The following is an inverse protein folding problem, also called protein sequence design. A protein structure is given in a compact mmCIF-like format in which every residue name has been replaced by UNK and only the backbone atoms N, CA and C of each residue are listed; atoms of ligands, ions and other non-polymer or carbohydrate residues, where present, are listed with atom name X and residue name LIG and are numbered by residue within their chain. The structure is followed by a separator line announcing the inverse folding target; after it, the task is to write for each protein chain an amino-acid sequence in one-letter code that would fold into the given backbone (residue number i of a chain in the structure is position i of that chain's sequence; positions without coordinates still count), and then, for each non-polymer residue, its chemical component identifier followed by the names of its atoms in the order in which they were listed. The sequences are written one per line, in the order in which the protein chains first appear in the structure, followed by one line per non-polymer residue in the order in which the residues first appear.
data_IF_123410736491
#
_entry.id   IF_123410736491
#
_cell.length_a   1.000
_cell.length_b   1.000
_cell.length_c   1.000
_cell.angle_alpha   90.00
_cell.angle_beta   90.00
_cell.angle_gamma   90.00
#
_symmetry.space_group_name_H-M   'P 1'
#
loop_
_entity.id
_entity.type
_entity.pdbx_description
1 polymer ?
#
# COMPACT_ATOMS: atom_id res chain seq x y z
N UNK A 1 63.41 -26.58 -42.04
CA UNK A 1 62.62 -27.61 -41.94
C UNK A 1 62.29 -27.90 -40.98
N UNK A 2 63.02 -28.42 -39.50
CA UNK A 2 62.32 -28.90 -37.90
C UNK A 2 61.26 -28.34 -37.38
N UNK A 3 61.34 -26.67 -37.26
CA UNK A 3 59.98 -26.52 -36.85
C UNK A 3 58.93 -26.45 -37.40
N UNK A 4 58.92 -26.95 -38.83
CA UNK A 4 57.61 -27.04 -39.58
C UNK A 4 57.01 -28.39 -39.02
N UNK A 5 57.77 -29.81 -39.02
CA UNK A 5 57.34 -30.79 -38.41
C UNK A 5 56.97 -31.14 -36.54
N UNK A 6 58.11 -29.91 -35.72
CA UNK A 6 57.15 -30.33 -35.02
C UNK A 6 55.93 -29.34 -34.92
N UNK A 7 55.93 -28.07 -35.39
CA UNK A 7 54.20 -27.86 -35.21
C UNK A 7 53.09 -28.68 -35.67
N UNK A 8 53.57 -29.56 -36.78
CA UNK A 8 52.59 -30.51 -37.32
C UNK A 8 52.51 -31.69 -36.10
N UNK A 9 53.68 -31.96 -35.31
CA UNK A 9 53.39 -33.44 -34.63
C UNK A 9 52.42 -32.62 -33.38
N UNK A 10 52.78 -31.43 -32.86
CA UNK A 10 51.64 -30.56 -31.89
C UNK A 10 50.40 -30.28 -31.97
N UNK A 11 49.99 -30.40 -33.59
CA UNK A 11 48.90 -29.73 -33.87
C UNK A 11 47.63 -31.38 -34.21
N UNK A 12 48.49 -31.80 -34.56
CA UNK A 12 47.80 -33.54 -34.83
C UNK A 12 47.60 -33.57 -32.77
N UNK A 13 48.69 -33.87 -31.98
CA UNK A 13 48.26 -33.96 -30.87
C UNK A 13 47.13 -33.13 -29.96
N UNK A 14 47.29 -31.88 -30.68
CA UNK A 14 45.91 -31.20 -30.31
C UNK A 14 44.41 -31.64 -30.87
N UNK A 15 44.56 -32.60 -31.85
CA UNK A 15 43.47 -32.48 -32.75
C UNK A 15 42.70 -33.45 -32.16
N UNK A 16 43.91 -34.65 -31.37
CA UNK A 16 44.12 -35.79 -31.42
C UNK A 16 43.11 -35.78 -29.47
N UNK A 17 44.08 -34.88 -28.53
CA UNK A 17 43.26 -34.51 -27.76
C UNK A 17 41.57 -33.63 -27.68
N UNK A 18 41.78 -33.11 -28.27
CA UNK A 18 40.59 -32.55 -28.23
C UNK A 18 39.24 -33.20 -29.29
N UNK A 19 39.21 -34.51 -30.06
CA UNK A 19 38.85 -35.66 -30.29
C UNK A 19 38.33 -36.57 -29.22
N UNK A 20 39.46 -36.66 -28.23
CA UNK A 20 39.26 -37.49 -27.06
C UNK A 20 38.32 -36.57 -26.25
N UNK A 21 38.43 -35.16 -26.26
CA UNK A 21 37.53 -34.80 -25.46
C UNK A 21 36.17 -34.30 -25.77
N UNK A 22 35.97 -34.26 -27.35
CA UNK A 22 34.92 -34.29 -27.96
C UNK A 22 34.04 -35.39 -27.81
N UNK A 23 34.38 -36.78 -27.77
CA UNK A 23 33.65 -37.56 -27.57
C UNK A 23 33.52 -38.46 -26.14
N UNK A 24 34.65 -37.98 -24.78
CA UNK A 24 34.07 -37.95 -23.67
C UNK A 24 33.04 -36.85 -23.41
N UNK A 25 32.55 -35.98 -24.22
CA UNK A 25 31.97 -34.63 -23.39
C UNK A 25 30.15 -35.27 -22.57
N UNK A 26 30.06 -36.12 -23.11
CA UNK A 26 29.20 -36.82 -22.49
C UNK A 26 29.14 -37.01 -20.60
N UNK A 27 30.45 -37.75 -20.54
CA UNK A 27 31.04 -37.80 -18.92
C UNK A 27 30.75 -36.84 -17.97
N UNK A 28 31.77 -35.90 -18.83
CA UNK A 28 31.82 -34.77 -17.74
C UNK A 28 30.98 -33.44 -17.94
N UNK A 29 30.47 -33.17 -19.35
CA UNK A 29 29.35 -32.01 -19.72
C UNK A 29 27.91 -31.46 -18.24
N UNK A 30 28.19 -32.94 -18.26
CA UNK A 30 27.19 -32.82 -17.31
C UNK A 30 27.21 -32.19 -15.47
N UNK A 31 28.41 -32.79 -14.89
CA UNK A 31 29.21 -32.21 -13.64
C UNK A 31 29.56 -30.95 -14.21
N UNK A 32 30.34 -30.58 -15.67
CA UNK A 32 30.50 -29.30 -15.34
C UNK A 32 28.79 -28.47 -15.32
N UNK A 33 28.12 -28.61 -16.10
CA UNK A 33 26.70 -28.34 -16.06
C UNK A 33 26.31 -28.13 -14.88
N UNK A 34 25.84 -28.98 -13.86
CA UNK A 34 25.64 -28.72 -12.46
C UNK A 34 26.14 -28.12 -11.50
N UNK A 35 28.13 -27.78 -11.91
CA UNK A 35 28.64 -27.25 -10.97
C UNK A 35 28.81 -25.41 -11.36
N UNK A 36 27.88 -25.64 -12.84
CA UNK A 36 27.54 -23.71 -13.00
C UNK A 36 26.37 -23.71 -12.87
N UNK A 37 25.64 -24.28 -12.33
CA UNK A 37 24.49 -24.13 -12.11
C UNK A 37 23.92 -23.97 -10.52
N UNK A 38 25.10 -24.75 -9.91
CA UNK A 38 25.20 -24.30 -8.10
C UNK A 38 25.85 -22.64 -7.86
N UNK A 39 26.41 -22.63 -8.69
CA UNK A 39 27.45 -21.64 -8.64
C UNK A 39 26.64 -19.97 -9.31
N UNK A 40 26.50 -20.59 -10.04
CA UNK A 40 24.94 -19.45 -10.56
C UNK A 40 23.87 -19.21 -9.67
N UNK A 41 23.45 -20.28 -9.20
CA UNK A 41 21.98 -20.11 -8.07
C UNK A 41 22.84 -19.32 -6.90
N UNK A 42 23.72 -19.81 -6.19
CA UNK A 42 24.40 -19.04 -5.01
C UNK A 42 24.37 -17.47 -5.21
N UNK A 43 25.26 -17.32 -6.61
CA UNK A 43 24.93 -15.98 -6.79
C UNK A 43 23.88 -15.34 -7.18
N UNK A 44 23.10 -15.55 -7.67
CA UNK A 44 21.50 -14.94 -7.71
C UNK A 44 21.12 -15.03 -6.18
N UNK A 45 21.13 -15.79 -5.21
CA UNK A 45 20.40 -15.83 -3.94
C UNK A 45 20.75 -14.69 -3.48
N UNK A 46 21.82 -13.57 -3.33
CA UNK A 46 22.71 -12.48 -2.42
C UNK A 46 21.07 -11.38 -3.41
N UNK A 47 20.73 -11.71 -4.72
CA UNK A 47 19.65 -10.41 -5.60
C UNK A 47 18.48 -10.60 -4.48
N UNK A 48 18.00 -11.71 -3.96
CA UNK A 48 16.87 -11.46 -3.02
C UNK A 48 16.39 -10.80 -1.97
N UNK A 49 17.65 -10.01 -1.92
CA UNK A 49 17.94 -8.98 -0.42
C UNK A 49 17.01 -7.65 -0.87
N UNK A 50 15.54 -7.18 0.73
CA UNK A 50 14.98 -6.12 0.07
C UNK A 50 15.71 -5.21 0.10
N UNK A 51 16.83 -4.69 0.23
CA UNK A 51 18.10 -3.36 0.45
C UNK A 51 18.40 -3.00 -0.88
N UNK A 52 18.30 -4.13 -1.90
CA UNK A 52 18.31 -3.71 -3.74
C UNK A 52 17.14 -3.49 -4.08
N UNK A 53 17.24 -2.51 -4.72
CA UNK A 53 16.10 -1.47 -5.61
C UNK A 53 15.93 -2.66 -6.45
N UNK A 54 14.67 -2.67 -6.80
CA UNK A 54 13.48 -3.32 -7.40
C UNK A 54 13.87 -2.81 -9.01
N UNK A 55 13.92 -1.57 -9.13
CA UNK A 55 13.85 -1.00 -10.49
C UNK A 55 16.07 -0.73 -11.10
N UNK A 56 16.94 -1.71 -10.09
CA UNK A 56 17.91 -1.39 -10.67
C UNK A 56 18.47 -2.68 -11.72
N UNK A 57 19.79 -1.65 -12.51
CA UNK A 57 19.85 -3.08 -13.48
C UNK A 57 20.42 -4.21 -12.82
N UNK A 58 20.80 -4.19 -11.40
CA UNK A 58 21.38 -5.34 -11.15
C UNK A 58 20.33 -6.63 -10.45
N UNK A 59 19.49 -6.13 -10.15
CA UNK A 59 18.86 -6.91 -10.12
C UNK A 59 18.37 -7.84 -11.58
N UNK A 60 18.06 -7.03 -12.59
CA UNK A 60 18.02 -8.01 -13.65
C UNK A 60 18.85 -8.60 -14.34
N UNK A 61 20.36 -8.60 -13.47
CA UNK A 61 21.37 -9.32 -13.44
C UNK A 61 21.36 -10.84 -12.64
N UNK A 62 20.61 -10.47 -11.50
CA UNK A 62 20.05 -11.51 -10.33
C UNK A 62 19.09 -12.05 -11.29
N UNK A 63 18.19 -12.08 -11.98
CA UNK A 63 16.71 -12.99 -12.54
C UNK A 63 18.04 -13.13 -14.06
N UNK A 64 19.11 -12.94 -14.78
CA UNK A 64 18.82 -13.32 -15.87
C UNK A 64 20.25 -14.86 -15.25
N UNK A 65 21.60 -14.65 -14.27
CA UNK A 65 21.72 -15.70 -13.75
C UNK A 65 20.90 -16.67 -12.78
N UNK A 66 19.82 -16.40 -12.20
CA UNK A 66 18.73 -17.57 -12.26
C UNK A 66 18.43 -18.43 -13.06
N UNK A 67 17.90 -17.55 -14.46
CA UNK A 67 17.02 -18.17 -15.14
C UNK A 67 18.28 -19.59 -15.71
N UNK A 68 19.58 -18.79 -15.97
CA UNK A 68 20.58 -19.46 -16.70
C UNK A 68 20.63 -20.38 -15.56
N UNK A 69 20.54 -20.49 -13.93
CA UNK A 69 20.98 -21.93 -13.27
C UNK A 69 19.87 -23.02 -13.38
N UNK A 70 18.96 -22.46 -13.53
CA UNK A 70 17.50 -23.02 -13.98
C UNK A 70 17.41 -23.69 -15.13
N UNK A 71 18.18 -22.86 -15.97
CA UNK A 71 17.91 -23.75 -17.62
C UNK A 71 18.95 -25.10 -17.90
N UNK A 72 20.47 -24.78 -16.80
CA UNK A 72 21.27 -25.44 -16.51
C UNK A 72 21.01 -26.95 -16.04
N UNK A 73 20.02 -26.34 -14.97
CA UNK A 73 19.59 -27.86 -13.85
C UNK A 73 17.74 -27.35 -13.77
N UNK A 74 17.38 -28.22 -15.13
CA UNK A 74 16.23 -27.92 -14.99
C UNK A 74 15.23 -29.02 -14.01
N UNK A 75 15.62 -29.89 -13.81
CA UNK A 75 15.26 -30.89 -12.44
C UNK A 75 15.19 -30.34 -10.98
N UNK A 76 16.01 -29.26 -10.98
CA UNK A 76 16.32 -28.81 -9.21
C UNK A 76 15.46 -27.65 -9.26
N UNK A 77 14.38 -27.91 -7.93
CA UNK A 77 12.74 -27.42 -7.84
C UNK A 77 13.80 -25.92 -7.11
N UNK A 78 14.72 -26.05 -6.64
CA UNK A 78 15.33 -24.66 -5.89
C UNK A 78 15.87 -23.42 -6.74
N UNK A 79 16.53 -23.88 -8.38
CA UNK A 79 16.82 -23.13 -9.08
C UNK A 79 15.60 -22.29 -9.39
N UNK A 80 14.50 -23.20 -9.74
CA UNK A 80 12.83 -22.86 -10.48
C UNK A 80 12.43 -21.93 -9.58
N UNK A 81 12.24 -22.25 -8.28
CA UNK A 81 11.59 -21.02 -7.37
C UNK A 81 12.59 -19.79 -6.93
N UNK A 82 13.81 -20.08 -6.78
CA UNK A 82 14.76 -18.83 -6.94
C UNK A 82 14.73 -17.88 -7.71
N UNK A 83 14.53 -18.69 -9.09
CA UNK A 83 14.38 -17.64 -10.58
C UNK A 83 13.04 -16.65 -10.45
N UNK A 84 12.09 -17.82 -9.90
CA UNK A 84 10.70 -16.78 -9.89
C UNK A 84 10.58 -16.27 -8.72
N UNK A 85 11.44 -16.04 -7.92
CA UNK A 85 11.10 -15.42 -6.69
C UNK A 85 11.99 -13.83 -7.23
N UNK A 86 13.15 -14.03 -7.79
CA UNK A 86 13.51 -13.24 -8.41
C UNK A 86 12.56 -12.66 -9.84
N UNK A 87 11.89 -12.91 -10.38
CA UNK A 87 11.44 -12.72 -11.85
C UNK A 87 10.25 -11.80 -10.90
N UNK A 88 9.65 -12.07 -10.10
CA UNK A 88 8.35 -11.80 -9.30
C UNK A 88 8.19 -9.99 -8.63
N UNK A 89 10.25 -9.68 -8.66
CA UNK A 89 10.19 -8.17 -8.17
C UNK A 89 10.35 -7.61 -9.13
N UNK A 90 11.05 -8.02 -10.60
CA UNK A 90 10.87 -7.01 -11.46
C UNK A 90 9.17 -7.39 -12.62
N UNK A 91 9.09 -8.13 -12.69
CA UNK A 91 7.82 -8.55 -13.57
C UNK A 91 7.00 -9.64 -12.73
N UNK A 92 6.01 -9.26 -11.64
CA UNK A 92 4.94 -9.80 -10.89
C UNK A 92 3.96 -10.93 -11.87
N UNK A 93 3.25 -10.04 -13.03
CA UNK A 93 3.00 -11.02 -13.83
C UNK A 93 3.35 -12.04 -14.09
N UNK A 94 4.46 -12.07 -14.63
CA UNK A 94 5.02 -12.96 -15.63
C UNK A 94 5.48 -14.25 -14.60
N UNK A 95 5.88 -13.65 -13.30
CA UNK A 95 6.28 -14.98 -12.54
C UNK A 95 4.72 -15.69 -11.66
N UNK A 96 3.83 -14.92 -11.43
CA UNK A 96 2.43 -15.28 -11.45
C UNK A 96 2.15 -16.42 -12.53
N UNK A 97 1.98 -16.39 -13.42
CA UNK A 97 1.64 -16.86 -14.59
C UNK A 97 2.75 -18.11 -15.01
N UNK A 98 3.74 -18.30 -14.42
CA UNK A 98 4.74 -19.59 -14.37
C UNK A 98 4.66 -20.16 -13.43
N UNK A 99 4.39 -19.70 -12.09
CA UNK A 99 4.01 -20.46 -11.03
C UNK A 99 2.00 -21.18 -11.03
N UNK A 100 1.39 -20.78 -11.68
CA UNK A 100 -0.18 -21.20 -11.94
C UNK A 100 -0.06 -22.12 -13.17
N UNK A 101 1.02 -22.00 -13.89
CA UNK A 101 1.40 -23.46 -14.72
C UNK A 101 2.03 -24.57 -14.51
N UNK A 102 3.13 -24.52 -13.46
CA UNK A 102 3.33 -25.27 -12.52
C UNK A 102 2.47 -26.15 -11.94
N UNK A 103 1.83 -24.98 -11.00
CA UNK A 103 0.19 -26.11 -10.70
C UNK A 103 -0.35 -26.94 -11.55
N UNK A 104 -0.74 -28.18 -11.32
CA UNK A 104 -1.38 -28.79 -12.03
C UNK A 104 -3.13 -28.56 -10.85
N UNK A 105 -3.98 -29.07 -11.58
CA UNK A 105 -5.29 -28.53 -10.99
C UNK A 105 -5.59 -30.22 -9.83
N UNK A 106 -4.90 -31.31 -9.82
CA UNK A 106 -5.50 -32.23 -9.28
C UNK A 106 -4.27 -32.86 -8.64
N UNK A 107 -2.73 -32.51 -8.55
CA UNK A 107 -1.44 -33.06 -8.18
C UNK A 107 -1.04 -31.70 -7.30
N UNK A 108 -1.33 -30.57 -7.10
CA UNK A 108 -0.43 -29.58 -6.32
C UNK A 108 -1.06 -29.50 -4.98
N UNK A 109 -0.72 -29.52 -4.26
CA UNK A 109 -0.60 -29.27 -2.61
C UNK A 109 -1.28 -28.11 -2.24
N UNK A 110 -2.51 -28.02 -1.03
CA UNK A 110 -3.28 -26.64 -0.59
C UNK A 110 -2.17 -25.66 -0.39
N UNK A 111 -0.86 -26.10 0.72
CA UNK A 111 -0.36 -24.87 0.65
C UNK A 111 0.75 -24.41 -0.54
N UNK A 112 1.03 -25.25 -1.54
CA UNK A 112 1.66 -24.37 -2.76
C UNK A 112 0.77 -23.55 -3.46
N UNK A 113 -1.08 -23.63 -3.69
CA UNK A 113 -1.99 -22.97 -3.76
C UNK A 113 -2.12 -21.55 -2.89
N UNK A 114 -2.13 -22.00 -1.59
CA UNK A 114 -2.07 -20.79 -0.96
C UNK A 114 -1.22 -19.80 -0.65
N UNK A 115 0.53 -20.30 -1.06
CA UNK A 115 1.15 -19.41 -1.40
C UNK A 115 0.74 -18.81 -2.75
N UNK A 116 0.64 -19.09 -3.68
CA UNK A 116 0.66 -18.26 -5.10
C UNK A 116 -0.58 -17.52 -4.84
N UNK A 117 -1.59 -18.19 -3.93
CA UNK A 117 -3.10 -16.97 -3.61
C UNK A 117 -2.34 -15.77 -3.04
N UNK A 118 -1.38 -15.91 -2.41
CA UNK A 118 -0.56 -15.11 -1.21
C UNK A 118 0.00 -13.86 -1.74
N UNK A 119 0.86 -14.36 -3.10
CA UNK A 119 1.89 -13.83 -3.78
C UNK A 119 0.83 -12.87 -4.81
N UNK A 120 -0.55 -13.02 -5.72
CA UNK A 120 -1.60 -13.00 -6.29
C UNK A 120 -2.07 -11.51 -5.14
N UNK A 121 -2.20 -11.82 -3.89
CA UNK A 121 -2.65 -10.60 -2.90
C UNK A 121 -2.11 -9.30 -2.73
N UNK A 122 -0.41 -9.78 -2.67
CA UNK A 122 0.72 -9.09 -2.75
C UNK A 122 0.45 -8.51 -3.59
N UNK A 123 0.53 -8.42 -5.03
CA UNK A 123 0.60 -7.75 -5.83
C UNK A 123 -0.34 -6.75 -6.69
N UNK A 124 -1.77 -7.30 -5.82
CA UNK A 124 -3.02 -6.44 -5.85
C UNK A 124 -2.60 -5.22 -5.32
N UNK A 125 -2.20 -5.70 -3.90
CA UNK A 125 -2.23 -4.58 -2.75
C UNK A 125 -1.19 -3.55 -3.18
N UNK A 126 -0.44 -3.41 -3.97
CA UNK A 126 0.69 -2.52 -5.13
C UNK A 126 0.31 -1.29 -5.32
N UNK A 127 0.01 -0.03 -4.77
CA UNK A 127 -0.50 1.27 -5.37
C UNK A 127 -0.44 1.30 -6.49
N UNK A 128 1.30 1.29 -7.15
CA UNK A 128 1.58 1.40 -8.33
C UNK A 128 1.84 0.32 -9.29
N UNK A 129 0.61 -0.63 -9.97
CA UNK A 129 0.50 -1.09 -10.68
C UNK A 129 -0.05 -1.29 -12.13
N UNK A 130 0.45 -1.88 -13.05
CA UNK A 130 -0.20 -1.62 -14.56
C UNK A 130 -1.62 -2.27 -14.45
N UNK A 131 -2.15 -2.07 -15.63
CA UNK A 131 -3.64 -2.69 -16.00
C UNK A 131 -3.74 -3.71 -16.01
N UNK A 132 -2.61 -4.21 -16.42
CA UNK A 132 -2.21 -6.07 -17.67
C UNK A 132 -1.66 -6.45 -16.10
N UNK A 133 -1.11 -6.26 -15.05
CA UNK A 133 -0.38 -7.31 -14.05
C UNK A 133 -1.53 -7.37 -13.11
N UNK A 134 -2.51 -5.74 -13.11
CA UNK A 134 -3.50 -6.48 -11.64
C UNK A 134 -4.51 -7.23 -12.52
N UNK A 135 -4.74 -7.30 -13.45
CA UNK A 135 -5.87 -8.78 -13.97
C UNK A 135 -4.95 -9.66 -14.61
N UNK A 136 -3.89 -10.00 -14.63
CA UNK A 136 -3.24 -11.45 -14.24
C UNK A 136 -3.50 -12.01 -13.05
N UNK A 137 -3.10 -10.84 -11.87
CA UNK A 137 -3.05 -10.86 -10.96
C UNK A 137 -4.47 -11.60 -9.85
N UNK A 138 -5.24 -10.93 -10.70
CA UNK A 138 -6.74 -10.71 -9.99
C UNK A 138 -7.11 -12.06 -10.68
N UNK A 139 -7.03 -13.21 -11.79
CA UNK A 139 -7.54 -13.75 -12.17
C UNK A 139 -6.93 -15.16 -11.30
N UNK A 140 -5.97 -14.98 -11.48
CA UNK A 140 -4.59 -16.02 -10.56
C UNK A 140 -5.67 -16.50 -9.12
N UNK A 141 -5.58 -14.99 -8.81
CA UNK A 141 -6.04 -15.03 -7.18
C UNK A 141 -7.49 -15.89 -6.95
N UNK A 142 -8.46 -15.50 -7.74
CA UNK A 142 -9.48 -15.92 -7.85
C UNK A 142 -9.56 -17.32 -8.31
N UNK A 143 -8.12 -17.50 -9.18
CA UNK A 143 -8.49 -19.33 -9.80
C UNK A 143 -7.76 -20.07 -8.19
N UNK A 144 -7.07 -19.81 -7.84
CA UNK A 144 -6.59 -20.30 -6.61
C UNK A 144 -7.47 -20.48 -5.51
N UNK A 145 -8.26 -19.28 -5.27
CA UNK A 145 -8.95 -19.13 -4.01
C UNK A 145 -10.66 -19.98 -4.59
N UNK A 146 -11.04 -20.53 -5.83
CA UNK A 146 -11.82 -21.22 -5.98
C UNK A 146 -11.48 -22.40 -5.93
N UNK A 147 -10.21 -22.81 -6.02
CA UNK A 147 -9.73 -24.32 -6.12
C UNK A 147 -9.74 -25.00 -4.60
N UNK A 148 -9.31 -23.83 -3.51
CA UNK A 148 -8.87 -23.65 -1.93
C UNK A 148 -10.16 -23.84 -1.30
N UNK A 149 -11.00 -22.83 -2.08
CA UNK A 149 -12.57 -22.86 -1.26
C UNK A 149 -13.25 -24.69 -1.33
N UNK A 150 -12.77 -25.67 -2.20
CA UNK A 150 -13.39 -26.92 -1.80
C UNK A 150 -12.46 -27.91 -1.03
N UNK A 151 -11.58 -27.31 -0.44
CA UNK A 151 -11.20 -27.69 0.81
C UNK A 151 -11.77 -27.49 2.19
N UNK A 152 -12.44 -28.58 2.52
CA UNK A 152 -12.77 -28.05 3.70
C UNK A 152 -12.45 -27.35 5.19
N UNK A 153 -11.32 -28.57 5.57
CA UNK A 153 -9.93 -28.16 6.36
C UNK A 153 -9.24 -26.50 6.29
N UNK A 154 -9.17 -26.46 4.81
CA UNK A 154 -8.79 -25.13 4.40
C UNK A 154 -9.74 -24.01 4.80
N UNK A 155 -10.81 -24.25 4.55
CA UNK A 155 -12.23 -23.29 4.77
C UNK A 155 -12.55 -23.40 5.84
N UNK A 156 -12.41 -23.87 6.62
CA UNK A 156 -12.57 -23.88 7.74
C UNK A 156 -12.18 -22.68 8.80
N UNK A 157 -10.78 -22.31 8.31
CA UNK A 157 -10.39 -21.39 9.12
C UNK A 157 -10.78 -19.84 8.87
N UNK A 158 -10.92 -19.10 9.93
CA UNK A 158 -11.31 -17.50 9.67
C UNK A 158 -10.55 -16.95 8.66
N UNK A 159 -9.35 -16.93 8.99
CA UNK A 159 -8.53 -15.78 8.05
C UNK A 159 -8.19 -16.50 6.48
N UNK A 160 -8.94 -17.67 6.27
CA UNK A 160 -8.63 -17.83 4.87
C UNK A 160 -10.51 -17.50 3.92
N UNK A 161 -11.50 -17.87 4.68
CA UNK A 161 -12.86 -17.14 4.71
C UNK A 161 -12.32 -16.07 4.01
N UNK A 162 -11.76 -15.16 5.44
CA UNK A 162 -11.50 -13.60 5.06
C UNK A 162 -10.79 -13.03 3.89
N UNK A 163 -9.72 -13.98 3.70
CA UNK A 163 -9.09 -13.68 2.37
C UNK A 163 -9.66 -13.53 1.19
N UNK A 164 -11.01 -14.78 1.28
CA UNK A 164 -11.71 -14.98 0.20
C UNK A 164 -12.64 -13.56 0.11
N UNK A 165 -13.57 -13.42 0.99
CA UNK A 165 -14.18 -12.26 1.23
C UNK A 165 -13.36 -10.91 0.82
N UNK A 166 -12.17 -10.80 1.39
CA UNK A 166 -11.31 -9.59 0.90
C UNK A 166 -11.16 -9.31 -0.74
N UNK A 167 -10.42 -10.43 -1.81
CA UNK A 167 -10.40 -10.95 -2.86
C UNK A 167 -11.54 -10.61 -3.59
N UNK A 168 -12.78 -10.90 -3.19
CA UNK A 168 -13.79 -10.87 -3.82
C UNK A 168 -14.76 -8.80 -3.74
N UNK A 169 -14.45 -8.82 -2.80
CA UNK A 169 -14.82 -7.01 -2.72
C UNK A 169 -13.77 -6.24 -3.47
N UNK A 170 -12.43 -6.20 -3.29
CA UNK A 170 -11.31 -5.64 -4.16
C UNK A 170 -11.61 -5.56 -5.61
N UNK A 171 -12.45 -6.37 -5.99
CA UNK A 171 -11.99 -7.03 -7.68
C UNK A 171 -13.51 -6.68 -8.41
N UNK A 172 -14.51 -6.19 -7.43
CA UNK A 172 -15.12 -5.51 -8.04
C UNK A 172 -17.15 -6.33 -7.86
N UNK A 173 -16.80 -7.59 -6.91
CA UNK A 173 -17.89 -8.71 -6.51
C UNK A 173 -18.31 -8.55 -5.19
N UNK A 174 -18.15 -7.42 -4.18
CA UNK A 174 -18.64 -7.15 -2.89
C UNK A 174 -19.96 -7.84 -2.27
N UNK A 175 -20.86 -8.00 -3.06
CA UNK A 175 -22.30 -8.60 -2.61
C UNK A 175 -22.02 -9.69 -2.45
N UNK A 176 -20.90 -10.75 -3.33
CA UNK A 176 -20.79 -12.33 -2.73
C UNK A 176 -19.55 -12.48 -1.78
N UNK A 177 -18.70 -11.15 -1.48
CA UNK A 177 -17.80 -11.07 -0.44
C UNK A 177 -18.67 -10.85 1.29
N UNK A 178 -19.43 -10.00 0.85
CA UNK A 178 -20.37 -10.00 1.66
C UNK A 178 -21.00 -11.28 2.44
N UNK A 179 -21.87 -12.18 1.47
CA UNK A 179 -21.83 -13.31 1.96
C UNK A 179 -21.17 -14.25 2.76
N UNK A 180 -19.87 -14.29 2.36
CA UNK A 180 -18.52 -14.94 3.22
C UNK A 180 -17.95 -13.82 4.47
N UNK A 181 -18.27 -12.85 4.56
CA UNK A 181 -18.01 -12.04 5.83
C UNK A 181 -19.49 -12.18 7.11
N UNK A 182 -20.56 -12.03 6.39
CA UNK A 182 -21.73 -12.47 6.97
C UNK A 182 -21.71 -13.82 7.51
N UNK A 183 -20.98 -14.93 7.44
CA UNK A 183 -20.91 -16.31 7.04
C UNK A 183 -19.87 -16.39 8.51
N UNK A 184 -18.70 -15.31 8.21
CA UNK A 184 -17.24 -15.43 9.35
C UNK A 184 -18.27 -15.50 10.59
N UNK A 185 -18.86 -14.13 10.48
CA UNK A 185 -19.26 -13.54 11.41
C UNK A 185 -20.51 -14.06 12.45
N UNK A 186 -21.53 -15.09 11.66
CA UNK A 186 -22.16 -15.66 12.51
C UNK A 186 -21.40 -16.82 13.09
N UNK A 187 -19.87 -16.92 12.79
CA UNK A 187 -19.46 -18.39 13.85
C UNK A 187 -18.48 -17.52 14.46
N UNK A 188 -17.81 -16.45 14.31
CA UNK A 188 -17.06 -15.26 14.90
C UNK A 188 -16.94 -14.24 15.03
N UNK A 189 -18.29 -14.07 16.19
CA UNK A 189 -19.02 -12.54 15.79
C UNK A 189 -18.55 -11.57 15.97
N UNK A 190 -17.22 -11.55 16.99
CA UNK A 190 -16.03 -10.53 17.61
C UNK A 190 -14.89 -10.45 16.78
N UNK A 191 -14.40 -11.26 15.25
CA UNK A 191 -13.87 -11.44 14.59
C UNK A 191 -13.52 -10.05 14.03
N UNK A 192 -12.25 -8.93 14.54
CA UNK A 192 -12.21 -7.69 14.22
C UNK A 192 -12.15 -7.08 12.57
N UNK A 193 -11.26 -8.00 12.17
CA UNK A 193 -10.78 -7.93 10.76
C UNK A 193 -12.13 -8.17 9.69
N UNK A 194 -13.33 -8.97 10.15
CA UNK A 194 -14.56 -9.09 9.35
C UNK A 194 -15.23 -8.45 9.56
N UNK A 195 -15.22 -7.62 11.31
CA UNK A 195 -16.27 -6.80 10.99
C UNK A 195 -15.96 -5.36 10.35
N UNK A 196 -14.49 -5.20 10.41
CA UNK A 196 -13.86 -3.93 9.81
C UNK A 196 -14.35 -4.14 8.40
N UNK A 197 -13.94 -5.44 7.49
CA UNK A 197 -14.29 -5.09 6.28
C UNK A 197 -16.08 -5.49 5.90
N UNK A 198 -16.93 -5.97 6.80
CA UNK A 198 -18.69 -5.58 6.64
C UNK A 198 -18.90 -4.29 6.85
N UNK A 199 -17.94 -3.62 7.61
CA UNK A 199 -18.45 -1.91 8.14
C UNK A 199 -17.85 -1.21 6.81
N UNK A 200 -16.51 -1.48 5.78
CA UNK A 200 -15.84 -1.42 4.56
C UNK A 200 -17.39 -1.68 3.45
N UNK A 201 -17.80 -2.61 3.42
CA UNK A 201 -18.54 -3.32 2.24
C UNK A 201 -20.01 -2.65 2.64
N UNK A 202 -20.14 -2.77 3.84
CA UNK A 202 -22.06 -2.14 4.19
C UNK A 202 -21.69 -0.28 3.75
N UNK A 203 -20.98 0.08 3.58
CA UNK A 203 -20.86 1.63 3.50
C UNK A 203 -20.56 1.80 1.74
N UNK A 204 -19.65 0.88 1.48
CA UNK A 204 -19.44 0.84 0.14
C UNK A 204 -20.83 0.42 -0.87
N UNK A 205 -21.63 -0.66 -0.59
CA UNK A 205 -22.97 -0.57 -1.27
C UNK A 205 -24.09 0.06 -0.39
N UNK A 206 -23.78 0.92 0.36
CA UNK A 206 -24.86 1.90 1.09
C UNK A 206 -25.87 0.91 1.97
N UNK A 207 -25.63 -0.13 2.38
CA UNK A 207 -26.37 -0.77 2.90
C UNK A 207 -26.82 -1.06 4.32
N UNK A 208 -27.97 -1.12 4.71
CA UNK A 208 -27.91 0.08 5.95
C UNK A 208 -28.72 -1.68 7.00
N UNK A 209 -29.07 -2.78 5.83
CA UNK A 209 -29.43 -4.27 7.05
C UNK A 209 -28.63 -4.54 8.68
N UNK A 210 -27.46 -4.43 8.77
CA UNK A 210 -26.25 -5.48 9.56
C UNK A 210 -26.09 -3.94 10.46
N UNK A 211 -26.62 -2.53 9.97
CA UNK A 211 -26.46 -1.45 11.02
C UNK A 211 -25.92 -1.77 12.57
N UNK A 212 -27.28 -2.78 13.19
CA UNK A 212 -27.14 -2.47 14.73
C UNK A 212 -25.89 -3.60 14.97
N UNK A 213 -26.11 -4.94 14.40
CA UNK A 213 -24.71 -5.89 14.46
C UNK A 213 -23.35 -5.34 14.57
N UNK A 214 -23.18 -4.62 13.05
CA UNK A 214 -22.04 -4.03 13.17
C UNK A 214 -21.91 -2.83 14.02
N UNK A 215 -22.37 -2.11 14.33
CA UNK A 215 -22.45 -0.87 15.47
C UNK A 215 -22.14 -1.71 17.34
N UNK A 216 -22.82 -2.54 17.41
CA UNK A 216 -22.38 -3.39 18.55
C UNK A 216 -21.42 -3.89 18.58
N UNK A 217 -20.66 -4.53 17.79
CA UNK A 217 -19.04 -5.26 17.34
C UNK A 217 -18.54 -4.39 17.60
N UNK A 218 -18.59 -2.97 16.68
CA UNK A 218 -17.46 -2.38 16.58
C UNK A 218 -17.47 -1.89 18.20
N UNK A 219 -18.72 -1.47 19.00
CA UNK A 219 -18.34 -0.90 20.05
C UNK A 219 -17.61 -2.02 21.13
N UNK A 220 -18.16 -2.92 20.95
CA UNK A 220 -17.17 -3.96 21.71
C UNK A 220 -15.54 -3.99 21.79
N UNK A 221 -15.39 -4.25 20.25
CA UNK A 221 -13.94 -4.13 20.26
C UNK A 221 -13.09 -2.39 20.23
N UNK A 222 -14.37 -1.85 20.27
CA UNK A 222 -13.61 -0.25 20.37
C UNK A 222 -13.03 -0.28 21.88
N UNK A 223 -13.47 -0.77 22.79
CA UNK A 223 -13.15 -0.83 24.33
C UNK A 223 -11.34 -1.91 24.61
N UNK A 224 -11.06 -2.43 23.85
CA UNK A 224 -9.77 -2.56 24.18
C UNK A 224 -8.57 -1.81 24.00
N UNK A 225 -7.94 -1.92 24.73
CA UNK A 225 -6.63 -0.92 24.52
C UNK A 225 -5.24 -1.05 24.04
N UNK A 226 -5.94 -1.95 22.88
CA UNK A 226 -5.27 -2.04 21.50
C UNK A 226 -5.10 -1.63 20.20
N UNK A 227 -3.77 -2.02 19.52
CA UNK A 227 -4.48 -1.41 18.10
C UNK A 227 -5.44 -1.98 17.56
N UNK A 228 -6.55 -3.09 17.84
CA UNK A 228 -7.63 -3.09 17.44
C UNK A 228 -8.92 -1.81 17.93
N UNK A 229 -8.88 -1.35 18.93
CA UNK A 229 -9.69 -0.95 20.04
C UNK A 229 -9.87 0.39 19.17
N UNK A 230 -8.40 1.13 18.39
CA UNK A 230 -8.25 2.23 17.77
C UNK A 230 -8.86 1.96 16.40
N UNK A 231 -8.39 1.09 15.56
CA UNK A 231 -9.57 0.85 14.44
C UNK A 231 -10.43 0.79 14.53
N UNK A 232 -11.27 -0.03 15.34
CA UNK A 232 -12.89 -0.22 15.48
C UNK A 232 -13.21 1.51 15.69
N UNK A 233 -12.58 2.29 16.32
CA UNK A 233 -13.07 3.67 16.44
C UNK A 233 -13.54 3.95 15.10
N UNK A 234 -12.11 4.04 14.10
CA UNK A 234 -11.93 4.84 12.92
C UNK A 234 -12.86 3.77 12.59
N UNK A 235 -13.48 2.84 12.24
CA UNK A 235 -14.52 2.43 11.85
C UNK A 235 -15.40 2.77 11.84
N UNK A 236 -16.41 3.04 13.48
CA UNK A 236 -17.09 4.06 13.89
C UNK A 236 -17.75 5.20 13.12
N UNK A 237 -16.27 6.04 12.41
CA UNK A 237 -16.49 7.24 12.11
C UNK A 237 -16.75 6.81 9.98
N UNK A 238 -16.10 5.39 9.64
CA UNK A 238 -17.04 5.04 8.62
C UNK A 238 -18.62 4.98 8.74
N UNK A 239 -19.03 3.97 9.47
CA UNK A 239 -20.06 3.86 9.76
C UNK A 239 -21.14 4.65 10.12
N UNK A 240 -20.79 5.85 10.61
CA UNK A 240 -21.30 7.22 10.66
C UNK A 240 -21.98 7.96 9.37
N UNK A 241 -20.82 7.38 8.17
CA UNK A 241 -21.91 7.69 6.94
C UNK A 241 -23.29 7.37 6.31
N UNK A 242 -23.52 5.80 7.33
CA UNK A 242 -24.47 5.25 7.10
C UNK A 242 -25.94 5.54 7.70
N UNK A 243 -25.06 5.71 9.33
CA UNK A 243 -25.46 6.26 10.31
C UNK A 243 -25.00 7.16 11.19
N UNK A 244 -25.41 8.26 11.25
CA UNK A 244 -25.24 9.48 12.28
C UNK A 244 -24.78 8.84 13.73
N UNK A 245 -23.76 9.01 14.02
CA UNK A 245 -23.70 8.40 15.72
C UNK A 245 -24.27 10.04 16.81
N UNK A 246 -24.42 9.66 17.52
CA UNK A 246 -25.13 10.62 18.38
C UNK A 246 -24.04 11.08 19.33
N UNK A 247 -24.27 12.17 19.40
CA UNK A 247 -22.88 13.08 20.65
C UNK A 247 -22.78 12.04 21.51
N UNK A 248 -23.57 11.83 22.20
CA UNK A 248 -22.80 10.85 23.38
C UNK A 248 -22.12 9.62 22.89
N UNK A 249 -22.42 9.48 22.27
CA UNK A 249 -21.35 8.05 21.43
C UNK A 249 -19.77 8.83 20.99
N UNK A 250 -20.25 10.02 20.34
CA UNK A 250 -18.84 10.04 19.59
C UNK A 250 -17.71 11.31 20.76
N UNK A 251 -18.36 11.08 22.34
CA UNK A 251 -17.85 11.87 23.22
C UNK A 251 -17.47 10.36 24.25
N UNK A 252 -18.02 9.43 24.04
CA UNK A 252 -17.50 8.35 24.20
C UNK A 252 -16.58 7.42 23.27
N UNK A 253 -16.33 7.78 22.45
CA UNK A 253 -15.36 7.51 21.22
C UNK A 253 -13.96 8.37 21.92
N UNK A 254 -14.03 9.63 22.44
CA UNK A 254 -13.01 10.23 22.32
C UNK A 254 -12.27 9.62 23.93
N UNK A 255 -12.98 9.79 25.30
CA UNK A 255 -12.87 8.85 26.17
C UNK A 255 -11.90 7.65 26.18
N UNK A 256 -13.05 6.73 25.37
CA UNK A 256 -11.66 5.42 25.15
C UNK A 256 -10.47 5.91 23.81
N UNK A 257 -10.29 6.33 23.47
CA UNK A 257 -9.28 7.15 22.40
C UNK A 257 -8.28 7.94 23.95
N UNK A 258 -8.56 8.69 24.67
CA UNK A 258 -7.79 9.13 25.64
C UNK A 258 -7.15 7.84 26.35
N UNK A 259 -8.10 6.83 26.77
CA UNK A 259 -7.90 5.33 27.53
C UNK A 259 -6.45 4.81 26.80
N UNK A 260 -6.48 4.84 25.57
CA UNK A 260 -5.55 3.70 24.37
C UNK A 260 -4.12 4.06 24.76
N UNK A 261 -3.13 3.76 24.86
CA UNK A 261 -1.69 3.81 24.75
C UNK A 261 -1.70 3.95 22.92
N UNK A 262 -2.27 3.16 22.09
CA UNK A 262 -1.76 3.46 20.43
C UNK A 262 -2.60 4.22 19.95
N UNK A 263 -3.13 5.40 20.89
CA UNK A 263 -4.17 6.15 19.98
C UNK A 263 -3.03 7.49 19.18
N UNK A 264 -3.46 7.67 18.33
CA UNK A 264 -2.40 9.28 17.99
C UNK A 264 -3.44 10.46 17.51
N UNK A 265 -2.77 11.83 17.30
CA UNK A 265 -3.66 12.38 17.47
C UNK A 265 -4.78 13.04 16.11
N UNK A 266 -4.19 12.11 15.31
CA UNK A 266 -4.86 11.72 14.10
C UNK A 266 -6.37 11.36 14.54
N UNK A 267 -6.29 10.93 15.19
CA UNK A 267 -7.80 9.83 15.71
C UNK A 267 -8.74 10.92 16.58
N UNK A 268 -8.60 11.70 17.41
CA UNK A 268 -8.98 12.51 17.99
C UNK A 268 -9.72 13.35 17.15
N UNK A 269 -8.85 14.07 16.12
CA UNK A 269 -9.47 15.10 15.16
C UNK A 269 -10.49 13.99 14.17
N UNK A 270 -10.50 12.98 13.84
CA UNK A 270 -11.75 12.45 12.85
C UNK A 270 -13.33 12.64 13.58
N UNK A 271 -13.17 12.28 15.03
CA UNK A 271 -14.14 12.50 15.98
C UNK A 271 -14.46 13.78 16.60
N UNK A 272 -13.58 14.61 15.82
CA UNK A 272 -14.26 16.11 16.57
C UNK A 272 -14.80 16.65 15.15
N UNK A 273 -13.71 16.02 14.15
CA UNK A 273 -14.14 16.67 12.84
C UNK A 273 -16.02 16.09 12.56
N UNK A 274 -16.50 15.17 13.28
CA UNK A 274 -17.79 14.64 13.15
C UNK A 274 -18.83 15.68 14.19
N UNK A 275 -18.16 15.46 15.87
CA UNK A 275 -18.94 16.44 16.08
C UNK A 275 -19.29 18.40 16.40
N UNK A 276 -17.75 18.58 15.27
CA UNK A 276 -17.75 19.92 14.83
C UNK A 276 -19.41 20.28 13.57
N UNK A 277 -19.14 18.79 12.57
CA UNK A 277 -20.04 19.17 11.66
C UNK A 277 -21.91 18.90 12.27
N UNK A 278 -21.67 18.07 13.05
CA UNK A 278 -22.59 18.21 13.97
C UNK A 278 -23.45 18.96 14.70
N UNK A 279 -22.58 19.82 15.00
CA UNK A 279 -22.74 20.95 16.27
C UNK A 279 -23.51 21.92 15.32
N UNK A 280 -24.42 22.93 15.50
CA UNK A 280 -24.69 24.02 15.20
C UNK A 280 -24.58 25.11 15.83
N UNK A 281 -23.80 24.97 16.82
CA UNK A 281 -23.42 26.41 17.98
C UNK A 281 -21.97 27.08 17.25
N UNK A 282 -21.88 27.64 17.35
CA UNK A 282 -20.35 28.32 17.01
C UNK A 282 -19.40 28.57 18.41
N UNK A 283 -19.94 28.68 19.57
CA UNK A 283 -19.12 28.42 20.55
C UNK A 283 -18.97 27.06 20.94
N UNK A 284 -19.55 25.75 20.84
CA UNK A 284 -19.00 24.81 20.59
C UNK A 284 -18.33 24.03 19.70
N UNK A 285 -18.09 25.10 18.45
CA UNK A 285 -17.34 24.42 17.60
C UNK A 285 -15.82 25.11 17.64
N UNK A 286 -15.70 26.28 18.11
CA UNK A 286 -14.67 26.95 18.81
C UNK A 286 -14.39 25.94 20.09
N UNK A 287 -14.85 25.60 20.41
CA UNK A 287 -14.41 24.36 21.71
C UNK A 287 -13.86 23.63 21.64
N UNK A 288 -14.25 22.99 20.34
CA UNK A 288 -13.70 21.57 19.65
C UNK A 288 -12.86 21.95 19.10
N UNK A 289 -12.39 23.24 18.14
CA UNK A 289 -11.09 23.73 17.93
C UNK A 289 -9.73 23.97 18.58
N UNK A 290 -10.26 24.19 20.39
CA UNK A 290 -9.45 24.50 20.65
C UNK A 290 -8.90 23.32 21.83
N UNK A 291 -9.73 22.43 22.09
CA UNK A 291 -9.46 21.08 22.58
C UNK A 291 -8.40 20.85 21.62
N UNK A 292 -9.13 20.47 20.48
CA UNK A 292 -8.13 19.96 19.47
C UNK A 292 -6.33 20.36 19.23
N UNK A 293 -6.69 21.42 19.46
CA UNK A 293 -5.56 22.42 19.38
C UNK A 293 -4.25 22.24 20.45
N UNK A 294 -4.87 21.48 21.42
CA UNK A 294 -4.22 21.48 22.84
C UNK A 294 -3.92 19.87 22.76
N UNK A 295 -3.84 19.24 21.79
CA UNK A 295 -3.60 17.84 21.65
C UNK A 295 -1.94 17.71 20.97
N UNK A 296 -1.56 19.28 20.51
CA UNK A 296 -0.29 19.71 19.21
C UNK A 296 0.52 20.36 20.06
N UNK A 297 1.55 20.12 19.60
CA UNK A 297 2.69 21.30 19.78
C UNK A 297 2.83 22.03 18.91
N UNK A 298 2.18 23.30 19.12
CA UNK A 298 2.04 24.30 17.38
C UNK A 298 3.27 25.08 17.37
N UNK A 299 4.54 24.77 18.43
CA UNK A 299 5.77 25.30 18.19
C UNK A 299 6.50 24.44 16.89
N UNK A 300 6.07 23.20 16.80
CA UNK A 300 6.48 21.85 15.51
C UNK A 300 6.17 22.47 14.34
N UNK A 301 6.42 22.66 13.01
CA UNK A 301 6.01 22.95 11.53
C UNK A 301 5.17 21.47 11.11
N UNK A 302 5.95 20.67 11.59
CA UNK A 302 5.18 19.34 11.17
C UNK A 302 3.50 18.90 12.05
N UNK A 303 3.57 19.06 13.01
CA UNK A 303 2.07 19.31 13.38
C UNK A 303 1.34 20.47 13.39
N UNK A 304 2.12 21.54 13.17
CA UNK A 304 1.21 22.48 12.72
C UNK A 304 0.33 22.22 11.61
N UNK A 305 1.32 22.05 10.03
CA UNK A 305 1.05 21.72 9.28
C UNK A 305 -0.81 20.16 9.52
N UNK A 306 -0.33 19.47 10.36
CA UNK A 306 -1.17 18.47 10.39
C UNK A 306 -2.87 19.23 11.20
N UNK A 307 -2.44 19.72 12.12
CA UNK A 307 -3.44 20.65 12.85
C UNK A 307 -4.16 21.45 11.49
N UNK A 308 -3.22 22.61 11.06
CA UNK A 308 -3.83 23.31 10.17
C UNK A 308 -4.77 22.69 8.69
N UNK A 309 -4.38 21.76 8.01
CA UNK A 309 -4.94 21.15 7.18
C UNK A 309 -6.19 20.42 7.48
N UNK A 310 -6.42 19.66 8.69
CA UNK A 310 -7.36 19.52 9.43
C UNK A 310 -8.61 20.54 9.59
N UNK A 311 -8.17 21.80 10.17
CA UNK A 311 -8.88 22.65 10.17
C UNK A 311 -9.46 23.50 8.15
N UNK A 312 -8.00 23.45 7.56
CA UNK A 312 -8.62 23.71 6.05
C UNK A 312 -9.74 22.76 5.59
N UNK A 313 -9.72 21.44 6.06
CA UNK A 313 -10.55 20.41 5.23
C UNK A 313 -12.25 20.58 6.22
N UNK A 314 -12.38 21.30 7.61
CA UNK A 314 -13.55 21.97 7.99
C UNK A 314 -14.32 22.96 7.62
N UNK A 315 -12.93 23.51 6.59
CA UNK A 315 -13.53 24.49 5.98
C UNK A 315 -13.32 26.16 6.92
N UNK A 316 -12.87 26.04 7.92
CA UNK A 316 -12.51 26.76 9.39
C UNK A 316 -11.75 27.83 8.72
N UNK A 317 -11.23 28.72 7.43
CA UNK A 317 -10.10 28.98 7.17
C UNK A 317 -9.67 30.51 7.70
N UNK A 318 -10.61 31.07 8.51
CA UNK A 318 -10.35 32.42 10.17
C UNK A 318 -9.69 31.49 10.63
N UNK A 319 -9.98 30.42 11.06
CA UNK A 319 -8.81 29.64 12.41
C UNK A 319 -7.49 29.15 12.27
N UNK A 320 -7.70 28.58 10.24
CA UNK A 320 -6.45 28.32 9.96
C UNK A 320 -5.38 29.72 9.81
N UNK A 321 -6.20 31.13 9.74
CA UNK A 321 -5.29 32.36 9.71
C UNK A 321 -4.84 32.60 10.94
N UNK A 322 -5.78 32.13 11.72
CA UNK A 322 -5.51 32.53 13.82
C UNK A 322 -4.05 31.53 14.01
N UNK A 323 -4.29 30.39 13.54
CA UNK A 323 -2.60 29.62 14.35
C UNK A 323 -2.14 29.08 13.48
N UNK A 324 -1.95 29.76 12.21
CA UNK A 324 -0.80 29.63 11.33
C UNK A 324 -0.34 31.20 11.07
N UNK A 325 0.73 31.94 12.05
CA UNK A 325 1.19 32.87 11.91
C UNK A 325 2.23 33.06 10.49
N UNK A 326 1.95 34.43 9.55
CA UNK A 326 2.64 34.36 8.35
C UNK A 326 4.31 34.60 8.90
N UNK A 327 4.57 34.57 10.18
CA UNK A 327 6.26 34.49 10.29
C UNK A 327 6.48 32.92 10.30
N UNK A 328 5.72 31.72 10.54
CA UNK A 328 6.34 30.77 10.23
C UNK A 328 5.98 30.08 8.35
N UNK A 329 4.53 30.61 7.95
CA UNK A 329 4.61 30.23 6.75
C UNK A 329 5.58 30.62 6.20
N UNK A 330 5.98 32.08 5.88
CA UNK A 330 7.20 32.44 4.94
C UNK A 330 8.30 31.65 4.95
N UNK A 331 8.82 30.80 5.99
CA UNK A 331 10.18 30.02 5.55
C UNK A 331 9.75 28.56 5.72
N UNK A 332 8.52 28.02 5.48
CA UNK A 332 8.12 26.73 5.64
C UNK A 332 7.05 26.35 4.04
N UNK A 333 7.37 25.64 3.04
CA UNK A 333 6.36 25.53 1.70
C UNK A 333 5.18 25.02 1.97
N UNK A 334 4.99 24.24 2.54
CA UNK A 334 3.73 23.19 2.70
C UNK A 334 2.51 24.11 4.15
N UNK A 335 3.78 25.07 5.05
CA UNK A 335 2.62 26.31 5.80
C UNK A 335 2.51 27.23 5.02
N UNK A 336 3.36 28.01 4.10
CA UNK A 336 2.96 28.33 3.49
C UNK A 336 1.56 28.90 2.01
N UNK A 337 1.73 27.47 1.75
CA UNK A 337 0.36 26.76 0.38
C UNK A 337 -0.74 27.01 1.23
N UNK A 338 -0.83 26.46 2.33
CA UNK A 338 -1.75 26.35 3.49
C UNK A 338 -2.66 28.11 3.90
N UNK A 339 -1.17 28.33 4.52
CA UNK A 339 -1.88 29.72 4.78
C UNK A 339 -2.21 30.85 3.08
N UNK A 340 -1.68 30.65 2.28
CA UNK A 340 -2.24 31.09 0.85
C UNK A 340 -3.58 30.81 0.57
N UNK A 341 -3.75 29.65 0.64
CA UNK A 341 -5.19 28.85 0.53
C UNK A 341 -6.66 29.80 1.18
N UNK A 342 -5.86 29.75 3.00
CA UNK A 342 -6.54 30.24 3.99
C UNK A 342 -7.27 31.68 3.40
N UNK A 343 -6.24 32.84 3.11
CA UNK A 343 -6.50 34.15 2.83
C UNK A 343 -7.05 34.07 1.18
N UNK A 344 -6.88 33.42 0.88
CA UNK A 344 -7.48 33.20 -0.64
C UNK A 344 -9.09 32.82 -0.59
N UNK A 345 -9.40 31.97 0.43
CA UNK A 345 -10.66 31.25 0.64
C UNK A 345 -11.65 32.80 1.79
N UNK A 346 -10.63 33.49 2.73
CA UNK A 346 -11.46 34.43 3.16
C UNK A 346 -11.06 36.02 2.12
N UNK A 347 -10.66 35.61 1.06
CA UNK A 347 -10.78 36.80 0.10
C UNK A 347 -9.90 37.91 0.42
N UNK A 348 -8.84 37.59 1.23
CA UNK A 348 -8.13 38.93 1.95
C UNK A 348 -6.55 38.73 0.76
N UNK A 349 -7.45 39.38 -0.35
CA UNK A 349 -6.00 39.69 -1.39
C UNK A 349 -5.16 40.36 -1.36
N UNK A 350 -5.30 41.33 -0.39
CA UNK A 350 -4.06 42.65 -0.21
C UNK A 350 -2.61 41.88 0.60
N UNK A 351 -3.16 41.00 1.66
CA UNK A 351 -2.18 40.08 2.78
C UNK A 351 -1.58 39.16 1.93
N UNK A 352 -2.45 38.85 0.44
CA UNK A 352 -1.51 37.34 -0.09
C UNK A 352 -0.32 38.42 -0.79
N UNK A 353 -0.53 39.59 -1.26
CA UNK A 353 0.53 40.33 -1.94
C UNK A 353 1.55 40.39 -0.90
N UNK A 354 1.24 41.21 0.39
CA UNK A 354 2.07 41.58 1.35
C UNK A 354 3.09 40.23 1.74
N UNK A 355 2.55 39.00 1.87
CA UNK A 355 2.82 38.12 2.43
C UNK A 355 3.79 37.30 1.47
N UNK A 356 3.55 37.59 0.28
CA UNK A 356 4.39 37.34 -1.23
C UNK A 356 5.59 37.69 -1.26
N UNK A 357 5.82 38.70 -1.20
CA UNK A 357 6.47 40.32 -0.75
C UNK A 357 7.76 39.61 0.37
N UNK A 358 7.47 39.17 1.18
CA UNK A 358 8.03 39.11 2.73
C UNK A 358 8.07 37.26 3.26
N UNK A 359 8.39 37.23 1.85
CA UNK A 359 8.47 35.18 1.94
C UNK A 359 9.86 34.49 0.73
N UNK A 360 10.95 35.95 0.97
CA UNK A 360 11.56 35.48 -0.29
C UNK A 360 12.48 34.06 -0.45
N UNK A 361 12.55 33.13 0.90
CA UNK A 361 13.01 32.02 1.05
C UNK A 361 11.62 31.01 0.37
N UNK A 362 10.75 31.34 0.03
CA UNK A 362 9.75 30.66 -0.38
C UNK A 362 9.75 30.23 -2.37
N UNK A 363 10.11 28.61 -3.12
CA UNK A 363 10.23 28.65 -4.17
C UNK A 363 10.18 29.73 -5.17
N UNK A 364 10.89 30.27 -5.99
CA UNK A 364 9.48 31.47 -7.15
C UNK A 364 8.02 31.21 -7.68
N UNK A 365 8.39 29.47 -7.67
CA UNK A 365 6.78 28.85 -8.35
C UNK A 365 6.07 28.98 -7.55
N UNK A 366 6.02 28.84 -6.63
CA UNK A 366 4.99 28.64 -5.49
C UNK A 366 4.29 29.89 -5.37
N UNK A 367 5.24 31.05 -5.16
CA UNK A 367 5.08 32.74 -5.19
C UNK A 367 4.50 32.93 -6.23
N UNK A 368 4.71 32.83 -7.69
CA UNK A 368 3.89 32.95 -9.11
C UNK A 368 2.87 32.41 -8.71
N UNK A 369 2.80 31.13 -8.56
CA UNK A 369 1.29 30.20 -8.61
C UNK A 369 0.48 31.25 -7.92
N UNK A 370 0.43 31.43 -6.84
CA UNK A 370 -0.19 32.25 -5.65
C UNK A 370 -0.65 33.53 -5.94
N UNK A 371 0.19 34.43 -6.76
CA UNK A 371 0.23 35.39 -7.02
C UNK A 371 -0.56 35.83 -8.69
N UNK A 372 -0.48 34.61 -9.56
CA UNK A 372 -1.26 34.59 -10.56
C UNK A 372 -2.85 34.16 -9.95
N UNK A 373 -3.20 33.55 -9.41
CA UNK A 373 -4.46 33.41 -8.41
C UNK A 373 -4.87 34.33 -7.84
N UNK A 374 -4.38 35.33 -6.99
CA UNK A 374 -4.62 36.34 -6.41
C UNK A 374 -5.29 37.50 -7.58
N UNK A 375 -4.28 38.22 -8.60
CA UNK A 375 -4.84 38.24 -9.97
C UNK A 375 -6.46 37.87 -10.66
N UNK A 376 -6.41 36.33 -10.83
CA UNK A 376 -7.22 36.02 -11.71
C UNK A 376 -8.99 36.06 -10.79
N UNK A 377 -8.76 36.12 -9.07
CA UNK A 377 -9.62 36.42 -8.00
C UNK A 377 -9.95 37.71 -8.33
N UNK A 378 -9.08 38.46 -8.69
CA UNK A 378 -9.59 40.18 -8.28
C UNK A 378 -9.73 40.17 -10.46
N UNK A 379 -10.45 39.50 -11.07
CA UNK A 379 -10.46 39.99 -12.55
C UNK A 379 -9.38 40.75 -13.46
N UNK A 380 -8.07 40.33 -12.76
CA UNK A 380 -7.09 40.78 -13.78
C UNK A 380 -6.24 39.72 -14.53
N UNK A 381 -7.24 38.94 -15.26
CA UNK A 381 -6.48 37.95 -16.21
C UNK A 381 -5.10 38.35 -16.91
N UNK A 382 -4.85 39.57 -17.06
CA UNK A 382 -3.77 40.01 -18.14
C UNK A 382 -2.60 40.21 -17.23
N UNK A 383 -2.34 40.55 -15.81
CA UNK A 383 -1.22 40.36 -14.55
C UNK A 383 -1.56 38.90 -14.54
N UNK A 384 -2.64 37.96 -14.35
CA UNK A 384 -2.15 36.45 -13.76
C UNK A 384 -1.72 35.75 -14.84
N UNK A 385 -1.69 35.97 -15.95
CA UNK A 385 -0.74 35.01 -17.61
C UNK A 385 0.37 35.25 -17.57
N UNK A 386 0.91 36.69 -17.29
CA UNK A 386 2.26 36.77 -17.17
C UNK A 386 3.13 36.24 -15.87
#
# INVERSE_FOLDING_TARGET
MFRLHLTYIIFNALLFAFGLAFFAADAYLPYLRNWKAEKLHQQSMVYLDNTIDDSSELLKDGVRKARIAHLLAPNDPSTLDNYLLLLFRTKPAQALIRWSQILSPNQSSIEERAILLDRAKRTLQRDEIDSNTRSIAGKIAFQQAELLKNDADWFENPENILTIAELLTETGNAKEGLKFVNQLLAEYPLHPEGTFLLTRISVHLKDTSNLSLIGRSLATLSSQRNQTGKEAIRHMTLLHLLSPLSPESLARCLELLEANPHTQQIDFLRICALQHASSKDKEMRSDIISYCSELFDLNDNSEVIIFNRWLARLGDYEKVLQYLPASKAKVDEELFKLRMNALAQVNDLERIHEEINNAPIIPSRWRLVVEARAHAMNGNFKDAAK
#
